data_IF_626135848819
#
_entry.id   IF_626135848819
#
_cell.length_a   1.000
_cell.length_b   1.000
_cell.length_c   1.000
_cell.angle_alpha   90.00
_cell.angle_beta   90.00
_cell.angle_gamma   90.00
#
_symmetry.space_group_name_H-M   'P 1'
#
loop_
_entity.id
_entity.type
_entity.pdbx_description
1 polymer ?
#
# COMPACT_ATOMS: atom_id res chain seq x y z
N UNK A 1 -3.14 15.02 -72.72
CA UNK A 1 -4.67 14.43 -72.63
C UNK A 1 -4.94 13.06 -72.19
N UNK A 2 -4.73 12.50 -70.99
CA UNK A 2 -5.09 11.35 -70.67
C UNK A 2 -3.42 10.02 -70.87
N UNK A 3 -2.75 10.25 -70.10
CA UNK A 3 -2.05 9.17 -69.47
C UNK A 3 -3.11 8.64 -68.06
N UNK A 4 -2.40 7.42 -67.58
CA UNK A 4 -1.81 5.73 -67.63
C UNK A 4 -1.85 4.94 -67.27
N UNK A 5 -1.98 3.62 -67.51
CA UNK A 5 -2.15 2.61 -66.24
C UNK A 5 -2.18 2.85 -65.23
N UNK A 6 -2.48 1.53 -63.73
CA UNK A 6 -1.99 -0.02 -64.11
C UNK A 6 -2.67 -0.63 -62.69
N UNK A 7 -2.58 -1.78 -62.59
CA UNK A 7 -2.70 -3.09 -61.23
C UNK A 7 -3.88 -2.98 -60.74
N UNK A 8 -4.36 -4.25 -60.40
CA UNK A 8 -4.51 -5.09 -59.48
C UNK A 8 -3.99 -4.70 -58.00
N UNK A 9 -4.58 -5.69 -56.54
CA UNK A 9 -5.91 -6.03 -56.16
C UNK A 9 -5.97 -5.78 -55.08
N UNK A 10 -7.23 -7.46 -54.30
CA UNK A 10 -6.80 -7.25 -52.73
C UNK A 10 -7.74 -6.93 -51.94
N UNK A 11 -8.54 -7.30 -50.88
CA UNK A 11 -9.09 -7.01 -49.87
C UNK A 11 -9.33 -5.88 -48.66
N UNK A 12 -10.55 -5.18 -48.42
CA UNK A 12 -10.74 -5.47 -46.91
C UNK A 12 -11.97 -3.98 -46.77
N UNK A 13 -13.33 -4.68 -46.75
CA UNK A 13 -14.29 -3.64 -45.35
C UNK A 13 -15.04 -4.73 -45.18
N UNK A 14 -15.35 -5.14 -43.89
CA UNK A 14 -16.55 -5.06 -42.92
C UNK A 14 -17.09 -3.48 -42.31
N UNK A 15 -18.15 -2.64 -42.45
CA UNK A 15 -18.53 -1.76 -41.48
C UNK A 15 -19.77 -2.76 -40.83
N UNK A 16 -19.79 -1.87 -39.53
CA UNK A 16 -20.72 -2.44 -38.61
C UNK A 16 -21.94 -1.79 -38.42
N UNK A 17 -23.27 -2.07 -38.29
CA UNK A 17 -24.02 -1.51 -37.47
C UNK A 17 -25.81 -0.98 -38.51
N UNK A 18 -26.69 -1.53 -38.54
CA UNK A 18 -27.87 -1.25 -37.99
C UNK A 18 -29.06 -1.87 -38.80
N UNK A 19 -30.44 -2.24 -38.44
CA UNK A 19 -31.11 -1.44 -37.71
C UNK A 19 -32.16 -2.47 -36.32
N UNK A 20 -32.40 -1.78 -35.19
CA UNK A 20 -33.50 -2.96 -34.27
C UNK A 20 -34.46 -2.49 -34.81
N UNK A 21 -35.56 -2.91 -34.76
CA UNK A 21 -36.59 -3.12 -33.38
C UNK A 21 -38.03 -4.27 -33.26
N UNK A 22 -38.55 -4.36 -32.25
CA UNK A 22 -38.24 -5.07 -30.88
C UNK A 22 -39.02 -6.04 -30.35
N UNK A 23 -38.94 -5.73 -28.90
CA UNK A 23 -39.15 -7.32 -27.85
C UNK A 23 -41.11 -7.15 -27.58
N UNK A 24 -42.04 -7.93 -26.64
CA UNK A 24 -41.32 -8.51 -25.51
C UNK A 24 -41.23 -10.10 -24.97
N UNK A 25 -41.82 -10.53 -23.57
CA UNK A 25 -40.78 -10.08 -22.33
C UNK A 25 -40.77 -12.08 -21.67
N UNK A 26 -39.70 -11.67 -20.44
CA UNK A 26 -39.46 -12.90 -19.40
C UNK A 26 -40.16 -12.64 -18.41
N UNK A 27 -40.51 -13.84 -17.47
CA UNK A 27 -40.45 -14.41 -16.03
C UNK A 27 -40.50 -15.40 -16.07
N UNK A 28 -39.79 -16.07 -14.59
CA UNK A 28 -40.22 -16.92 -13.94
C UNK A 28 -39.74 -18.75 -13.80
N UNK A 29 -39.22 -19.30 -12.76
CA UNK A 29 -38.74 -20.66 -12.32
C UNK A 29 -39.98 -21.41 -11.71
N UNK A 30 -39.65 -22.91 -11.74
CA UNK A 30 -39.38 -23.58 -10.37
C UNK A 30 -38.81 -24.77 -10.70
N UNK A 31 -38.09 -25.82 -9.87
CA UNK A 31 -38.04 -26.52 -9.21
C UNK A 31 -36.90 -27.88 -9.26
N UNK A 32 -36.18 -28.57 -8.68
CA UNK A 32 -36.47 -29.96 -7.99
C UNK A 32 -34.72 -29.78 -7.08
N UNK A 33 -35.15 -30.58 -5.83
CA UNK A 33 -33.89 -30.34 -5.43
C UNK A 33 -32.89 -31.43 -5.51
N UNK A 34 -31.75 -31.36 -4.74
CA UNK A 34 -31.23 -32.32 -4.29
C UNK A 34 -29.67 -32.27 -3.66
N UNK A 35 -29.12 -30.95 -3.03
CA UNK A 35 -27.81 -32.23 -2.43
C UNK A 35 -27.65 -30.80 -0.81
N UNK A 36 -27.21 -32.07 0.16
CA UNK A 36 -26.87 -32.11 1.00
C UNK A 36 -25.74 -31.28 2.23
N UNK A 37 -26.34 -31.10 3.41
CA UNK A 37 -25.19 -30.31 4.11
C UNK A 37 -23.79 -30.70 3.97
N UNK A 38 -22.73 -29.80 4.00
CA UNK A 38 -21.59 -29.54 5.01
C UNK A 38 -21.51 -28.29 5.40
N UNK A 39 -21.34 -27.82 7.23
CA UNK A 39 -21.63 -27.06 7.60
C UNK A 39 -20.37 -25.71 7.45
N UNK A 40 -21.36 -24.89 7.80
CA UNK A 40 -20.41 -23.10 8.35
C UNK A 40 -19.84 -23.53 9.11
N UNK A 41 -18.82 -23.52 9.45
CA UNK A 41 -18.05 -23.69 10.70
C UNK A 41 -18.45 -21.78 10.94
N UNK A 42 -17.98 -21.41 12.34
CA UNK A 42 -18.44 -20.37 12.93
C UNK A 42 -16.64 -20.12 12.40
N UNK A 43 -16.58 -18.90 11.80
CA UNK A 43 -15.18 -18.49 11.92
C UNK A 43 -15.27 -17.64 13.26
N UNK A 44 -13.85 -18.22 14.40
CA UNK A 44 -13.37 -17.84 15.33
C UNK A 44 -12.98 -16.38 15.27
N UNK A 45 -13.46 -15.20 16.13
CA UNK A 45 -12.54 -14.16 15.22
C UNK A 45 -11.09 -13.87 16.04
N UNK A 46 -11.15 -13.87 14.79
CA UNK A 46 -9.33 -13.62 14.54
C UNK A 46 -8.19 -12.60 15.33
N UNK A 47 -8.49 -13.06 16.70
CA UNK A 47 -7.50 -12.14 17.90
C UNK A 47 -6.56 -11.37 17.18
N UNK A 48 -6.59 -10.08 16.77
CA UNK A 48 -5.20 -9.68 16.45
C UNK A 48 -4.09 -9.57 17.45
N UNK A 49 -3.38 -9.77 17.69
CA UNK A 49 -3.26 -9.95 19.06
C UNK A 49 -2.88 -8.18 19.36
N UNK A 50 -2.52 -7.81 20.97
CA UNK A 50 -2.21 -6.59 21.22
C UNK A 50 -0.48 -6.57 21.19
N UNK A 51 0.17 -5.56 20.46
CA UNK A 51 1.56 -5.40 20.36
C UNK A 51 2.09 -5.19 21.58
N UNK A 52 2.87 -6.13 22.21
CA UNK A 52 3.52 -5.48 23.22
C UNK A 52 4.20 -4.50 23.68
N UNK A 53 4.39 -3.68 23.06
CA UNK A 53 4.83 -2.10 23.45
C UNK A 53 3.56 -1.30 23.48
N UNK A 54 2.33 -1.57 23.06
CA UNK A 54 1.45 -0.73 22.74
C UNK A 54 0.92 -0.96 24.59
N UNK A 55 0.50 -2.42 25.18
CA UNK A 55 0.38 -2.76 26.31
C UNK A 55 1.50 -1.99 27.51
N UNK A 56 2.91 -2.08 26.96
CA UNK A 56 3.79 -1.76 28.10
C UNK A 56 3.40 0.22 28.21
N UNK A 57 2.99 0.63 26.61
CA UNK A 57 2.54 2.10 27.03
C UNK A 57 1.60 2.73 27.73
N UNK A 58 0.79 1.72 28.09
CA UNK A 58 -0.74 1.56 28.50
C UNK A 58 -0.28 1.43 30.31
N UNK A 59 0.15 0.27 30.47
CA UNK A 59 0.48 0.22 32.11
C UNK A 59 1.42 0.63 32.40
N UNK A 60 2.60 0.70 32.04
CA UNK A 60 4.25 1.24 32.48
C UNK A 60 4.40 3.00 32.23
N UNK A 61 4.32 3.35 31.05
CA UNK A 61 4.62 4.46 30.65
C UNK A 61 3.44 5.87 30.89
N UNK A 62 2.62 5.62 30.68
CA UNK A 62 1.65 6.30 30.68
C UNK A 62 1.88 6.97 32.09
N UNK A 63 1.64 6.46 32.92
CA UNK A 63 1.31 6.43 34.45
C UNK A 63 2.77 7.03 34.82
N UNK A 64 4.11 6.75 34.41
CA UNK A 64 5.13 7.44 34.14
C UNK A 64 5.56 8.52 34.30
N UNK A 65 4.77 8.87 32.67
CA UNK A 65 4.94 10.19 32.41
C UNK A 65 3.83 11.26 32.85
N UNK A 66 2.63 10.52 33.35
CA UNK A 66 1.53 11.33 34.39
C UNK A 66 2.33 12.13 35.24
N UNK A 67 2.93 11.35 36.37
CA UNK A 67 3.87 11.19 37.72
C UNK A 67 5.04 12.67 37.29
N UNK A 68 6.07 12.28 35.79
CA UNK A 68 7.47 12.84 35.76
C UNK A 68 7.09 14.71 35.05
N UNK A 69 5.85 14.21 34.30
CA UNK A 69 5.29 15.40 33.59
C UNK A 69 4.23 16.87 34.42
N UNK A 70 3.80 15.50 35.96
CA UNK A 70 2.70 16.39 37.17
C UNK A 70 1.68 16.94 36.36
N UNK A 71 1.12 16.16 34.89
CA UNK A 71 -0.05 16.79 34.54
C UNK A 71 -1.30 15.68 35.21
N UNK A 72 -2.55 16.82 35.33
CA UNK A 72 -3.72 16.20 35.93
C UNK A 72 -4.74 15.69 35.19
N UNK A 73 -4.56 16.24 33.35
CA UNK A 73 -5.41 15.66 32.52
C UNK A 73 -4.34 14.58 31.30
N UNK A 74 -4.96 13.13 31.73
CA UNK A 74 -5.10 12.00 30.37
C UNK A 74 -5.20 12.28 29.26
N UNK A 75 -5.24 13.00 28.62
CA UNK A 75 -5.18 13.80 27.13
C UNK A 75 -4.09 14.40 26.58
N UNK A 76 -3.42 15.36 27.90
CA UNK A 76 -2.13 16.30 27.58
C UNK A 76 -0.95 15.60 27.41
N UNK A 77 -0.54 14.17 28.22
CA UNK A 77 0.10 13.42 27.58
C UNK A 77 0.37 12.61 26.77
N UNK A 78 1.62 12.95 26.38
CA UNK A 78 2.24 12.74 24.42
C UNK A 78 2.37 11.44 24.23
N UNK A 79 1.44 11.32 23.12
CA UNK A 79 1.27 10.07 22.45
C UNK A 79 2.20 10.00 21.16
N UNK A 80 2.31 8.48 20.39
CA UNK A 80 2.62 8.30 19.42
C UNK A 80 1.82 8.41 18.09
N UNK A 81 1.37 9.44 17.08
CA UNK A 81 0.40 9.47 16.33
C UNK A 81 0.69 8.55 15.17
N UNK A 82 1.39 8.52 14.61
CA UNK A 82 1.91 7.72 13.15
C UNK A 82 3.92 7.52 13.39
N UNK A 83 4.16 6.79 12.69
CA UNK A 83 5.34 6.38 12.24
C UNK A 83 5.68 6.40 10.60
N UNK A 84 6.34 7.09 9.74
CA UNK A 84 6.26 7.75 8.59
C UNK A 84 7.52 6.91 8.10
N UNK A 85 7.68 6.02 7.11
CA UNK A 85 8.78 5.88 7.08
C UNK A 85 8.73 6.09 5.54
N UNK A 86 10.49 6.49 4.65
CA UNK A 86 10.41 7.20 3.73
C UNK A 86 11.79 6.54 2.90
N UNK A 87 11.88 6.03 1.78
CA UNK A 87 12.79 5.62 1.20
C UNK A 87 13.06 6.44 -0.10
N UNK A 88 13.97 7.40 -0.03
CA UNK A 88 14.39 7.66 -1.57
C UNK A 88 15.12 6.92 -2.19
N UNK A 89 14.82 6.58 -3.37
CA UNK A 89 15.87 5.81 -4.35
C UNK A 89 16.47 6.65 -5.59
N UNK A 90 17.72 7.03 -5.27
CA UNK A 90 18.03 8.22 -6.39
C UNK A 90 18.26 7.69 -7.65
N UNK A 91 18.59 5.93 -7.59
CA UNK A 91 18.98 5.51 -8.77
C UNK A 91 17.50 4.90 -9.81
N UNK A 92 16.25 4.76 -9.03
CA UNK A 92 15.02 4.53 -9.55
C UNK A 92 14.45 5.35 -10.55
N UNK A 93 15.10 6.58 -10.86
CA UNK A 93 15.21 7.62 -12.26
C UNK A 93 16.15 7.18 -13.50
N UNK A 94 17.14 6.19 -13.38
CA UNK A 94 17.82 5.93 -14.25
C UNK A 94 16.97 4.77 -14.80
N UNK A 95 16.79 3.25 -13.58
CA UNK A 95 16.58 2.10 -13.59
C UNK A 95 15.45 1.28 -12.75
N UNK A 96 13.74 1.43 -13.41
CA UNK A 96 12.38 1.18 -12.58
C UNK A 96 12.70 -0.40 -12.01
N UNK A 97 13.46 -0.86 -12.18
CA UNK A 97 13.75 -2.57 -11.37
C UNK A 97 13.89 -2.19 -9.64
N UNK A 98 15.31 -0.95 -9.53
CA UNK A 98 15.19 -0.39 -7.63
C UNK A 98 13.80 0.06 -7.49
N UNK A 99 13.19 0.81 -8.29
CA UNK A 99 11.79 0.86 -7.34
C UNK A 99 11.44 -0.21 -7.21
N UNK A 100 10.69 -1.30 -7.52
CA UNK A 100 10.10 -2.15 -6.96
C UNK A 100 10.21 -3.23 -6.27
N UNK A 101 11.76 -3.45 -5.95
CA UNK A 101 12.56 -3.97 -5.27
C UNK A 101 12.43 -3.30 -3.89
N UNK A 102 12.77 -1.92 -3.59
CA UNK A 102 12.01 -0.68 -3.15
C UNK A 102 11.06 -1.19 -2.30
N UNK A 103 9.51 -1.02 -3.23
CA UNK A 103 8.57 -1.54 -2.54
C UNK A 103 8.20 -2.90 -2.41
N UNK A 104 8.93 -3.89 -2.71
CA UNK A 104 8.53 -5.36 -2.37
C UNK A 104 9.44 -5.34 -0.63
N UNK A 105 10.64 -4.81 -0.49
CA UNK A 105 11.33 -4.77 0.72
C UNK A 105 10.78 -3.93 1.71
N UNK A 106 10.51 -2.68 1.88
CA UNK A 106 8.82 -2.30 2.45
C UNK A 106 8.01 -2.34 2.62
N UNK A 107 7.32 -2.96 1.66
CA UNK A 107 6.27 -4.43 2.24
C UNK A 107 6.69 -5.19 2.86
N UNK A 108 7.75 -5.72 3.05
CA UNK A 108 8.17 -6.86 3.48
C UNK A 108 8.54 -6.65 5.45
N UNK A 109 8.73 -5.55 5.10
CA UNK A 109 9.29 -4.86 6.76
C UNK A 109 8.21 -4.23 7.09
N UNK A 110 7.08 -3.67 6.61
CA UNK A 110 5.75 -2.77 7.55
C UNK A 110 4.70 -3.43 7.00
N UNK A 111 4.64 -4.55 6.10
CA UNK A 111 3.44 -5.64 6.16
C UNK A 111 2.37 -4.56 5.72
N UNK A 112 2.82 -3.38 4.62
CA UNK A 112 1.98 -2.40 4.43
C UNK A 112 2.01 -2.17 2.82
N UNK A 113 1.27 -1.96 2.22
CA UNK A 113 1.88 -1.15 0.53
C UNK A 113 2.35 0.04 0.72
N UNK A 114 3.44 -0.08 0.34
CA UNK A 114 3.93 1.29 0.28
C UNK A 114 3.25 2.20 -0.75
N UNK A 115 3.13 3.49 -0.78
CA UNK A 115 2.87 5.17 -1.72
C UNK A 115 4.15 5.27 -2.69
N UNK A 116 3.88 5.11 -3.67
CA UNK A 116 5.27 6.00 -5.06
C UNK A 116 5.26 7.69 -4.80
N UNK A 117 6.49 7.72 -4.09
CA UNK A 117 6.49 9.37 -4.16
C UNK A 117 7.09 9.86 -5.49
N UNK A 118 6.24 11.17 -6.31
CA UNK A 118 6.68 11.97 -7.42
C UNK A 118 7.30 12.51 -6.96
N UNK A 119 8.52 13.29 -7.82
CA UNK A 119 8.95 14.49 -7.99
C UNK A 119 7.93 16.04 -8.26
N UNK A 120 7.81 16.72 -7.46
CA UNK A 120 6.89 17.98 -7.30
C UNK A 120 7.32 18.86 -8.34
N UNK A 121 8.68 19.43 -8.98
CA UNK A 121 9.83 19.80 -9.01
C UNK A 121 10.77 19.43 -10.13
N UNK A 122 11.17 20.15 -11.16
CA UNK A 122 11.86 19.42 -12.22
C UNK A 122 13.64 20.45 -11.69
N UNK A 123 14.37 19.71 -11.11
CA UNK A 123 15.64 19.74 -10.95
C UNK A 123 16.65 19.28 -12.22
N UNK A 124 17.88 20.01 -12.85
CA UNK A 124 18.52 19.33 -14.07
C UNK A 124 19.94 18.64 -13.10
N UNK A 125 20.37 19.21 -12.06
CA UNK A 125 21.33 18.66 -11.31
C UNK A 125 21.19 17.28 -11.15
N UNK A 126 20.24 17.17 -10.54
CA UNK A 126 19.63 15.38 -9.84
C UNK A 126 19.12 14.55 -11.49
N UNK A 127 19.13 15.19 -12.78
CA UNK A 127 18.04 14.31 -13.76
C UNK A 127 17.05 14.58 -13.84
N UNK A 128 16.39 15.12 -12.92
CA UNK A 128 15.30 15.02 -12.36
C UNK A 128 13.86 15.86 -13.07
N UNK A 129 12.77 15.05 -14.09
CA UNK A 129 11.94 16.25 -14.16
C UNK A 129 10.95 16.02 -13.18
N UNK A 130 9.65 16.84 -13.64
CA UNK A 130 8.00 16.86 -13.04
C UNK A 130 7.45 15.67 -13.39
N UNK A 131 6.77 14.72 -12.30
CA UNK A 131 5.88 13.90 -12.28
C UNK A 131 6.34 12.12 -12.44
N UNK A 132 8.31 12.25 -12.43
CA UNK A 132 9.10 10.81 -12.02
C UNK A 132 8.66 10.59 -11.00
N UNK A 133 9.11 9.47 -10.77
CA UNK A 133 8.73 8.26 -9.98
C UNK A 133 10.40 8.31 -8.90
N UNK A 134 10.53 9.02 -7.99
CA UNK A 134 11.87 9.25 -6.83
C UNK A 134 12.05 8.10 -5.43
N UNK A 135 10.85 7.77 -5.28
CA UNK A 135 11.20 6.63 -3.82
C UNK A 135 9.45 6.67 -3.50
N UNK A 136 9.20 5.94 -2.06
CA UNK A 136 8.34 5.27 -1.47
C UNK A 136 8.28 5.93 0.10
N UNK A 137 7.00 5.50 0.24
CA UNK A 137 7.02 5.81 1.52
C UNK A 137 5.68 4.94 2.37
N UNK A 138 5.52 4.73 3.70
CA UNK A 138 4.34 4.08 4.16
C UNK A 138 4.44 4.61 5.26
N UNK A 139 2.91 4.98 5.91
CA UNK A 139 2.45 5.42 6.80
C UNK A 139 1.55 4.64 8.22
N UNK A 140 2.65 4.24 9.37
CA UNK A 140 2.00 3.60 9.76
C UNK A 140 1.42 3.86 11.30
N UNK A 141 0.11 3.79 11.20
CA UNK A 141 -0.66 3.76 12.77
C UNK A 141 -1.04 3.04 13.65
N UNK A 142 -1.84 3.46 15.16
CA UNK A 142 -2.66 2.04 15.51
C UNK A 142 -1.53 0.64 15.97
N UNK A 143 -2.09 -0.19 15.60
CA UNK A 143 -1.20 -1.28 16.05
C UNK A 143 0.07 -1.62 14.72
N UNK A 144 0.08 -1.60 13.90
CA UNK A 144 1.34 -1.90 12.93
C UNK A 144 2.57 -1.13 13.28
N UNK A 145 2.15 0.27 14.11
CA UNK A 145 3.18 0.80 14.23
C UNK A 145 3.69 0.88 15.45
N UNK A 146 3.26 0.51 16.26
CA UNK A 146 3.90 -0.33 17.51
C UNK A 146 4.23 -1.75 17.27
N UNK A 147 3.67 -2.57 16.64
CA UNK A 147 4.78 -3.61 15.87
C UNK A 147 5.85 -3.34 15.15
N UNK A 148 5.92 -2.28 14.37
CA UNK A 148 7.14 -1.71 13.79
C UNK A 148 7.98 -1.03 14.46
N UNK A 149 8.00 0.12 15.44
CA UNK A 149 8.73 0.17 16.76
C UNK A 149 9.52 -0.82 17.47
N UNK A 150 8.46 -1.76 17.86
CA UNK A 150 9.04 -3.39 18.78
C UNK A 150 10.20 -3.77 18.08
N UNK A 151 9.84 -4.14 16.63
CA UNK A 151 10.67 -4.95 15.80
C UNK A 151 12.36 -4.15 15.52
N UNK A 152 11.97 -2.70 15.34
CA UNK A 152 13.03 -1.84 14.96
C UNK A 152 14.36 -1.57 16.50
N UNK A 153 13.84 -1.38 17.76
CA UNK A 153 14.72 -1.46 18.59
C UNK A 153 15.03 -2.59 19.35
N UNK A 154 13.93 -3.94 19.17
CA UNK A 154 14.20 -5.18 19.58
C UNK A 154 15.35 -6.02 18.31
N UNK A 155 15.09 -5.83 17.51
CA UNK A 155 15.89 -6.26 16.64
C UNK A 155 16.49 -5.88 15.52
N UNK A 156 16.13 -4.83 14.97
CA UNK A 156 16.91 -4.18 13.99
C UNK A 156 18.06 -2.88 14.61
N UNK A 157 18.08 -2.26 15.91
CA UNK A 157 19.33 -1.24 16.11
C UNK A 157 20.38 -2.33 16.90
N UNK A 158 19.79 -3.36 17.22
CA UNK A 158 21.53 -4.50 18.13
C UNK A 158 21.91 -4.87 16.66
N UNK A 159 21.47 -4.85 15.63
CA UNK A 159 21.94 -5.77 14.46
C UNK A 159 22.76 -4.48 13.31
N UNK A 160 22.73 -3.48 13.88
CA UNK A 160 23.48 -2.34 13.36
C UNK A 160 25.03 -2.18 13.26
N UNK A 161 25.84 -2.31 12.50
CA UNK A 161 27.25 -2.23 12.78
C UNK A 161 27.60 -0.80 13.46
N UNK A 162 28.12 -0.91 14.53
CA UNK A 162 28.65 0.16 15.34
C UNK A 162 27.91 0.83 15.95
N UNK A 163 26.63 0.48 16.83
CA UNK A 163 25.55 0.86 17.12
C UNK A 163 25.68 1.73 18.69
N UNK A 164 26.26 2.85 19.02
CA UNK A 164 26.66 3.56 19.89
C UNK A 164 25.23 4.51 20.75
N UNK A 165 23.88 4.33 20.17
CA UNK A 165 22.76 4.74 20.42
C UNK A 165 22.46 6.18 19.21
N UNK A 166 21.07 6.43 19.98
CA UNK A 166 20.07 7.74 18.73
C UNK A 166 20.89 8.96 18.95
N UNK A 167 20.54 9.61 18.32
CA UNK A 167 21.12 11.34 18.55
C UNK A 167 19.98 11.53 17.84
#
# INVERSE_FOLDING_TARGET
MSEDQEKKPTQADQPEHSDKAPKPPKAGKPDKAEKAKKGDKPQEPVVIPVPRLQEKYYKEILPGLKEKLGRANRMSIPRLEKIVVNMGVGKAIADKKYMEEALEALKQITGQKPVVTNSRQSIANFKLREGMAIGCKVTLRGKRMFEFLDRLVSIALPRVRDFRGLS
#
